data_IF_012393171711
#
_entry.id   IF_012393171711
#
_cell.length_a   1.000
_cell.length_b   1.000
_cell.length_c   1.000
_cell.angle_alpha   90.00
_cell.angle_beta   90.00
_cell.angle_gamma   90.00
#
_symmetry.space_group_name_H-M   'P 1'
#
loop_
_entity.id
_entity.type
_entity.pdbx_description
1 polymer ?
#
# COMPACT_ATOMS: atom_id res chain seq x y z
N UNK A 1 -29.00 4.11 11.07
CA UNK A 1 -27.90 3.60 10.46
C UNK A 1 -27.76 3.21 9.05
N UNK A 2 -26.30 2.93 8.94
CA UNK A 2 -25.57 3.14 7.59
C UNK A 2 -25.12 1.23 8.19
N UNK A 3 -25.42 0.24 7.37
CA UNK A 3 -25.02 -0.98 7.75
C UNK A 3 -24.09 -1.78 6.93
N UNK A 4 -23.63 -1.12 5.72
CA UNK A 4 -22.69 -1.79 4.90
C UNK A 4 -23.27 -2.33 3.70
N UNK A 5 -24.46 -2.94 3.80
CA UNK A 5 -24.90 -3.74 3.20
C UNK A 5 -26.00 -3.43 1.70
N UNK A 6 -25.14 -2.22 1.69
CA UNK A 6 -25.66 -1.40 0.29
C UNK A 6 -26.97 -1.04 0.43
N UNK A 7 -28.16 -1.47 1.11
CA UNK A 7 -29.62 -0.88 1.48
C UNK A 7 -30.09 0.58 1.62
N UNK A 8 -30.56 1.12 2.19
CA UNK A 8 -31.07 2.18 2.55
C UNK A 8 -30.93 2.49 3.83
N UNK A 9 -30.46 3.79 4.24
CA UNK A 9 -30.37 4.24 6.07
C UNK A 9 -31.64 3.72 6.41
N UNK A 10 -31.68 3.67 7.91
CA UNK A 10 -33.13 3.24 8.96
C UNK A 10 -32.51 3.81 10.06
N UNK A 11 -33.74 4.16 10.75
CA UNK A 11 -33.58 4.62 11.56
C UNK A 11 -33.59 3.31 13.20
N UNK A 12 -33.00 3.34 13.91
CA UNK A 12 -32.64 2.26 15.04
C UNK A 12 -31.76 2.75 15.72
N UNK A 13 -31.99 1.63 16.63
CA UNK A 13 -30.45 1.25 17.82
C UNK A 13 -29.92 0.45 17.33
N UNK A 14 -28.39 0.41 17.80
CA UNK A 14 -27.77 -0.83 17.56
C UNK A 14 -26.80 -1.28 19.27
N UNK A 15 -27.56 -2.60 19.45
CA UNK A 15 -26.58 -2.71 20.92
C UNK A 15 -25.29 -3.61 20.57
N UNK A 16 -24.37 -3.30 21.35
CA UNK A 16 -22.91 -3.65 21.32
C UNK A 16 -23.11 -4.48 22.78
N UNK A 17 -22.62 -6.12 22.99
CA UNK A 17 -21.99 -6.83 23.73
C UNK A 17 -20.53 -7.06 23.72
N UNK A 18 -19.72 -6.78 24.66
CA UNK A 18 -18.17 -6.98 24.66
C UNK A 18 -17.60 -6.36 23.06
N UNK A 19 -17.22 -7.06 22.41
CA UNK A 19 -16.57 -6.93 21.25
C UNK A 19 -17.69 -7.59 19.74
N UNK A 20 -19.16 -7.03 20.11
CA UNK A 20 -19.69 -7.95 18.98
C UNK A 20 -21.12 -6.88 19.16
N UNK A 21 -21.09 -6.49 17.54
CA UNK A 21 -22.93 -6.29 17.49
C UNK A 21 -23.86 -7.25 17.68
N UNK A 22 -24.64 -7.20 18.87
CA UNK A 22 -25.36 -7.96 19.29
C UNK A 22 -26.88 -7.74 18.22
N UNK A 23 -27.36 -6.86 18.16
CA UNK A 23 -28.80 -6.38 17.85
C UNK A 23 -28.42 -4.82 17.12
N UNK A 24 -29.45 -5.27 15.72
CA UNK A 24 -29.67 -3.43 15.16
C UNK A 24 -31.16 -3.92 15.28
N UNK A 25 -31.72 -2.60 15.55
CA UNK A 25 -33.46 -2.22 14.87
C UNK A 25 -33.63 -1.52 16.47
N UNK A 26 -35.09 -1.90 16.48
CA UNK A 26 -35.69 -0.61 17.97
C UNK A 26 -35.57 -1.34 18.70
N UNK A 27 -34.81 -1.10 19.88
CA UNK A 27 -33.96 -1.69 21.09
C UNK A 27 -34.61 -0.19 22.42
N UNK A 28 -35.96 0.34 22.05
CA UNK A 28 -36.32 1.31 23.10
C UNK A 28 -36.92 0.68 24.63
N UNK A 29 -36.88 -0.62 24.62
CA UNK A 29 -37.16 -1.63 25.65
C UNK A 29 -35.81 -2.35 25.99
N UNK A 30 -34.82 -1.93 25.68
CA UNK A 30 -33.53 -3.25 26.24
C UNK A 30 -32.89 -2.31 27.42
N UNK A 31 -32.15 -3.16 28.07
CA UNK A 31 -31.49 -2.24 28.90
C UNK A 31 -30.27 -2.42 28.96
N UNK A 32 -29.22 -1.27 28.81
CA UNK A 32 -27.64 -1.31 28.43
C UNK A 32 -27.17 -0.58 30.05
N UNK A 33 -25.90 -1.41 30.14
CA UNK A 33 -25.24 -0.29 31.24
C UNK A 33 -24.70 1.42 30.70
N UNK A 34 -24.70 1.27 29.55
CA UNK A 34 -24.09 2.51 28.76
C UNK A 34 -24.52 2.89 27.89
N UNK A 35 -25.65 4.23 26.94
CA UNK A 35 -26.14 4.59 26.28
C UNK A 35 -26.04 5.83 25.83
N UNK A 36 -25.37 5.43 24.51
CA UNK A 36 -24.60 6.69 23.63
C UNK A 36 -25.77 7.33 22.91
N UNK A 37 -26.28 8.66 23.01
CA UNK A 37 -27.40 9.65 22.39
C UNK A 37 -26.80 9.93 20.69
N UNK A 38 -27.11 8.95 19.73
CA UNK A 38 -26.44 9.25 18.71
C UNK A 38 -27.75 10.24 17.39
N UNK A 39 -28.91 10.52 18.24
CA UNK A 39 -29.91 11.41 17.85
C UNK A 39 -29.21 12.17 16.61
N UNK A 40 -29.98 12.60 15.42
CA UNK A 40 -29.09 13.38 14.67
C UNK A 40 -28.00 13.36 13.92
N UNK A 41 -27.24 11.87 14.04
CA UNK A 41 -26.16 11.27 13.66
C UNK A 41 -26.61 9.93 12.45
N UNK A 42 -25.31 9.54 12.49
CA UNK A 42 -24.99 8.89 11.46
C UNK A 42 -24.70 7.38 12.02
N UNK A 43 -24.68 6.28 12.39
CA UNK A 43 -24.00 5.34 12.82
C UNK A 43 -23.76 4.31 11.70
N UNK A 44 -22.40 3.91 11.66
CA UNK A 44 -21.91 2.86 10.47
C UNK A 44 -20.84 2.17 10.70
N UNK A 45 -20.05 1.76 10.45
CA UNK A 45 -19.10 0.32 10.09
C UNK A 45 -18.04 1.87 9.78
N UNK A 46 -16.99 1.39 10.56
CA UNK A 46 -15.43 2.20 10.61
C UNK A 46 -15.04 2.12 9.16
N UNK A 47 -14.78 3.11 9.13
CA UNK A 47 -13.94 2.84 7.08
C UNK A 47 -12.59 2.48 7.29
N UNK A 48 -12.55 1.76 6.38
CA UNK A 48 -11.11 0.58 6.09
C UNK A 48 -10.25 1.29 5.45
N UNK A 49 -8.89 1.87 5.98
CA UNK A 49 -7.86 2.52 4.57
C UNK A 49 -7.45 1.19 4.13
N UNK A 50 -7.55 1.01 2.91
CA UNK A 50 -7.16 -0.32 2.21
C UNK A 50 -5.65 -0.26 1.57
N UNK A 51 -5.35 1.03 1.52
CA UNK A 51 -3.67 1.45 1.21
C UNK A 51 -2.96 2.49 1.67
N UNK A 52 -2.28 1.57 2.92
CA UNK A 52 -1.43 2.37 3.53
C UNK A 52 0.04 2.66 3.58
N UNK A 53 1.08 3.21 4.25
CA UNK A 53 2.63 2.56 4.61
C UNK A 53 2.68 3.05 6.18
N UNK A 54 1.31 2.97 6.75
CA UNK A 54 1.60 3.34 8.60
C UNK A 54 2.51 2.01 9.46
N UNK A 55 3.60 1.21 8.53
CA UNK A 55 3.65 -0.15 9.33
C UNK A 55 4.85 0.70 10.70
N UNK A 56 5.45 1.06 10.22
CA UNK A 56 6.13 2.13 10.75
C UNK A 56 5.18 3.03 12.73
N UNK A 57 4.21 3.98 11.79
CA UNK A 57 3.60 4.81 12.75
C UNK A 57 2.99 3.98 13.40
N UNK A 58 1.86 2.75 13.43
CA UNK A 58 1.69 1.74 13.95
C UNK A 58 2.52 1.84 15.65
N UNK A 59 3.78 0.96 15.62
CA UNK A 59 4.95 1.13 16.61
C UNK A 59 4.80 2.52 17.45
N UNK A 60 5.23 3.33 16.68
CA UNK A 60 5.81 4.46 16.91
C UNK A 60 4.53 5.61 17.56
N UNK A 61 3.61 5.44 16.89
CA UNK A 61 2.53 6.46 17.17
C UNK A 61 1.02 5.76 17.19
N UNK A 62 0.59 4.82 18.37
CA UNK A 62 -0.28 3.96 17.93
C UNK A 62 -1.04 4.64 18.11
N UNK A 63 -1.59 5.95 18.96
CA UNK A 63 -3.27 6.49 19.07
C UNK A 63 -3.45 6.74 17.22
N UNK A 64 -2.75 6.94 16.40
CA UNK A 64 -3.21 6.76 14.45
C UNK A 64 -3.73 7.68 14.45
N UNK A 65 -4.09 9.00 15.40
CA UNK A 65 -5.28 9.91 15.22
C UNK A 65 -4.93 10.74 14.08
N UNK A 66 -4.72 11.11 13.20
CA UNK A 66 -4.86 11.26 11.76
C UNK A 66 -6.16 10.48 11.15
N UNK A 67 -6.14 9.15 11.29
CA UNK A 67 -6.57 7.61 11.01
C UNK A 67 -8.02 8.15 11.44
N UNK A 68 -8.03 7.99 12.82
CA UNK A 68 -8.83 7.65 13.42
C UNK A 68 -9.76 8.74 13.79
N UNK A 69 -9.68 10.34 13.65
CA UNK A 69 -10.14 11.33 13.73
C UNK A 69 -10.95 11.48 12.40
N UNK A 70 -10.84 10.79 11.32
CA UNK A 70 -11.41 10.66 10.09
C UNK A 70 -12.84 9.42 10.60
N UNK A 71 -12.53 8.56 11.14
CA UNK A 71 -13.60 7.66 11.30
C UNK A 71 -13.02 6.29 10.65
N UNK A 72 -11.60 6.17 10.15
CA UNK A 72 -10.82 4.88 9.59
C UNK A 72 -10.54 4.06 11.10
N UNK A 73 -10.80 2.78 10.92
CA UNK A 73 -10.76 1.92 12.06
C UNK A 73 -9.88 0.85 11.93
N UNK A 74 -9.44 0.81 10.84
CA UNK A 74 -8.49 -0.03 10.02
C UNK A 74 -8.11 0.04 8.99
N UNK A 75 -6.63 0.07 8.92
CA UNK A 75 -5.60 -0.17 7.93
C UNK A 75 -5.39 -1.56 7.36
N UNK A 76 -5.13 -1.60 5.94
CA UNK A 76 -4.46 -2.57 5.47
C UNK A 76 -2.68 -1.50 5.28
N UNK A 77 -1.83 -2.44 5.51
CA UNK A 77 -0.34 -1.63 5.73
C UNK A 77 0.56 -3.26 4.56
N UNK A 78 1.79 -2.44 4.86
CA UNK A 78 3.00 -3.66 3.92
C UNK A 78 2.27 -3.37 2.43
N UNK A 79 1.42 -2.08 1.78
CA UNK A 79 1.57 -2.10 0.03
C UNK A 79 2.67 -2.07 -0.14
N UNK A 80 2.72 -2.01 -1.49
CA UNK A 80 3.58 -1.28 -2.56
C UNK A 80 5.14 -2.17 -2.58
N UNK A 81 5.20 -3.37 -2.22
CA UNK A 81 6.42 -3.98 -1.85
C UNK A 81 7.06 -4.12 -0.58
N UNK A 82 6.57 -2.91 0.09
CA UNK A 82 7.08 -2.58 1.17
C UNK A 82 6.72 -2.90 2.65
N UNK A 83 6.83 -3.55 3.65
CA UNK A 83 7.01 -3.92 4.99
C UNK A 83 7.65 -4.22 5.72
N UNK A 84 7.39 -3.78 7.35
CA UNK A 84 9.06 -3.68 8.23
C UNK A 84 9.48 -5.06 8.79
N UNK A 85 8.77 -6.19 7.85
CA UNK A 85 8.96 -7.58 8.24
C UNK A 85 8.54 -8.43 7.25
N UNK A 86 9.37 -9.55 6.91
CA UNK A 86 10.47 -10.19 7.96
C UNK A 86 11.89 -10.10 7.18
N UNK A 87 12.41 -8.55 8.10
CA UNK A 87 14.04 -8.00 7.74
C UNK A 87 14.23 -7.72 8.81
N UNK A 88 15.51 -8.56 9.30
CA UNK A 88 16.95 -7.26 10.06
C UNK A 88 17.37 -6.56 9.20
N UNK A 89 17.63 -5.72 9.16
CA UNK A 89 18.31 -4.84 8.45
C UNK A 89 19.60 -4.91 9.27
N UNK A 90 20.58 -5.35 8.40
CA UNK A 90 21.82 -5.03 7.64
C UNK A 90 22.78 -3.57 7.35
N UNK A 91 22.08 -3.11 6.65
CA UNK A 91 22.37 -1.71 5.89
C UNK A 91 21.36 -0.77 5.38
N UNK A 92 21.29 0.39 4.85
CA UNK A 92 20.13 1.53 4.90
C UNK A 92 19.16 0.99 3.83
N UNK A 93 18.37 0.99 4.20
CA UNK A 93 16.76 0.39 3.21
C UNK A 93 17.07 0.88 2.17
N UNK A 94 17.09 0.32 0.83
CA UNK A 94 16.54 1.45 -0.62
C UNK A 94 15.63 2.15 -0.48
N UNK A 95 15.60 3.38 -1.35
CA UNK A 95 14.08 3.42 -1.89
C UNK A 95 13.39 2.45 -2.46
N UNK A 96 11.97 2.12 -2.79
CA UNK A 96 11.37 3.34 -1.22
C UNK A 96 11.09 2.80 0.02
N UNK A 97 11.70 1.96 0.63
CA UNK A 97 11.60 1.29 1.53
C UNK A 97 12.23 2.20 2.92
N UNK A 98 12.69 3.18 2.59
CA UNK A 98 13.39 4.78 3.32
C UNK A 98 12.13 5.70 3.27
N UNK A 99 11.37 5.26 2.89
CA UNK A 99 9.59 6.42 3.10
C UNK A 99 9.01 5.64 4.46
N UNK A 100 9.36 4.71 4.97
CA UNK A 100 8.41 4.05 6.11
C UNK A 100 9.27 3.65 7.33
N UNK A 101 10.97 4.00 7.30
CA UNK A 101 11.84 3.93 8.26
C UNK A 101 13.41 3.93 7.52
N UNK A 102 14.19 4.18 9.01
CA UNK A 102 15.87 3.70 8.69
C UNK A 102 15.70 2.68 9.19
N UNK A 103 17.29 2.09 9.08
CA UNK A 103 17.85 1.15 9.43
C UNK A 103 16.70 0.27 10.78
N UNK A 104 16.98 0.97 11.64
CA UNK A 104 16.69 1.02 12.95
C UNK A 104 15.13 0.14 12.94
N UNK A 105 14.18 0.82 11.79
CA UNK A 105 12.76 0.51 11.71
C UNK A 105 12.77 -1.12 11.90
N UNK A 106 13.43 -1.35 10.67
CA UNK A 106 13.74 -3.25 9.73
C UNK A 106 14.67 -3.79 11.08
N UNK A 107 13.73 -3.93 12.29
CA UNK A 107 14.56 -4.72 13.03
C UNK A 107 13.77 -6.17 13.82
N UNK A 108 12.89 -6.47 12.35
CA UNK A 108 11.95 -7.80 13.17
C UNK A 108 12.34 -8.81 11.83
N UNK A 109 13.43 -9.93 12.32
CA UNK A 109 13.55 -11.22 11.33
C UNK A 109 12.44 -11.64 11.09
N UNK A 110 11.33 -11.82 11.52
CA UNK A 110 9.87 -12.51 10.99
C UNK A 110 8.67 -11.68 11.20
N UNK A 111 7.84 -11.77 10.45
CA UNK A 111 6.16 -11.32 11.02
C UNK A 111 5.79 -11.38 12.49
N UNK A 112 5.92 -12.45 12.74
CA UNK A 112 5.68 -13.00 14.20
C UNK A 112 6.05 -12.29 15.45
N UNK A 113 7.30 -11.24 15.22
CA UNK A 113 8.35 -11.00 16.16
C UNK A 113 7.78 -9.36 15.59
N UNK A 114 7.36 -8.53 14.48
CA UNK A 114 6.66 -7.26 14.36
C UNK A 114 5.12 -7.57 15.15
N UNK A 115 4.68 -8.42 14.96
CA UNK A 115 3.20 -8.78 15.11
C UNK A 115 2.80 -8.49 16.89
N UNK A 116 3.98 -9.38 17.60
CA UNK A 116 4.86 -9.46 19.17
C UNK A 116 4.48 -7.85 19.09
N UNK A 117 5.11 -7.34 18.64
CA UNK A 117 5.83 -5.64 18.89
C UNK A 117 4.39 -4.72 18.84
N UNK A 118 3.51 -5.01 18.20
CA UNK A 118 2.13 -4.56 18.10
C UNK A 118 1.25 -4.99 18.99
N UNK A 119 1.66 -5.99 19.57
CA UNK A 119 0.65 -6.44 20.88
C UNK A 119 0.45 -5.93 22.23
N UNK A 120 2.42 -5.72 22.42
CA UNK A 120 2.57 -5.12 23.25
C UNK A 120 2.05 -3.68 23.42
N UNK A 121 1.90 -3.14 22.82
CA UNK A 121 1.66 -1.51 22.42
C UNK A 121 0.85 -1.38 21.16
N UNK A 122 -0.89 -1.93 21.59
CA UNK A 122 -1.76 -2.04 20.28
C UNK A 122 -2.06 -0.47 19.95
N UNK A 123 -2.14 -0.18 19.01
CA UNK A 123 -2.66 0.85 18.14
C UNK A 123 -4.04 0.82 18.19
N UNK A 124 -4.46 2.09 18.16
CA UNK A 124 -6.26 2.34 18.72
C UNK A 124 -6.95 2.34 17.46
N UNK A 125 -6.35 1.69 16.44
CA UNK A 125 -7.05 1.41 15.31
C UNK A 125 -6.57 -0.13 15.34
N UNK A 126 -7.37 -0.95 14.23
CA UNK A 126 -7.23 -2.53 13.84
C UNK A 126 -5.79 -2.15 12.43
N UNK A 127 -5.40 -3.66 12.34
CA UNK A 127 -4.24 -3.32 11.41
C UNK A 127 -4.06 -4.87 10.60
N UNK A 128 -4.31 -5.00 9.09
CA UNK A 128 -3.94 -5.99 8.12
C UNK A 128 -2.80 -5.80 7.48
N UNK A 129 -2.36 -6.65 7.59
CA UNK A 129 -0.47 -6.74 7.11
C UNK A 129 -0.59 -7.61 6.17
N UNK A 130 0.21 -6.89 4.57
CA UNK A 130 0.82 -7.44 3.49
C UNK A 130 2.04 -8.06 3.64
N UNK A 131 2.58 -8.85 3.14
CA UNK A 131 4.25 -8.75 3.54
C UNK A 131 4.63 -8.08 1.74
N UNK A 132 5.48 -7.42 1.85
CA UNK A 132 6.33 -6.61 0.82
C UNK A 132 7.58 -7.46 -0.12
N UNK A 133 7.41 -7.65 -1.33
CA UNK A 133 8.04 -8.45 -2.02
C UNK A 133 9.57 -7.90 -2.50
N UNK A 134 9.66 -6.46 -1.64
CA UNK A 134 11.08 -5.29 -2.10
C UNK A 134 11.23 -6.15 -0.35
N UNK A 135 10.40 -5.96 0.52
CA UNK A 135 11.58 -6.38 1.82
C UNK A 135 11.93 -7.93 1.88
N UNK A 136 11.12 -8.81 1.30
CA UNK A 136 11.64 -10.14 1.06
C UNK A 136 12.75 -10.67 0.36
N UNK A 137 12.38 -9.58 -0.62
CA UNK A 137 14.42 -9.67 -1.67
C UNK A 137 14.92 -8.57 -0.83
N UNK A 138 15.64 -8.07 -0.31
CA UNK A 138 15.75 -6.78 0.57
C UNK A 138 16.98 -8.09 2.12
N UNK A 139 15.91 -9.27 2.39
CA UNK A 139 15.86 -9.84 3.75
C UNK A 139 16.96 -11.12 2.97
N UNK A 140 16.63 -11.51 1.86
CA UNK A 140 17.20 -12.94 1.00
C UNK A 140 18.60 -12.53 -0.39
N UNK A 141 19.03 -11.50 -0.68
CA UNK A 141 19.68 -11.45 -1.70
C UNK A 141 20.96 -9.93 -1.17
N UNK A 142 21.69 -10.21 -1.88
CA UNK A 142 22.71 -9.47 -1.96
C UNK A 142 22.97 -8.08 -3.42
N UNK A 143 22.41 -8.77 -4.20
CA UNK A 143 21.88 -7.43 -5.40
C UNK A 143 20.68 -7.55 -5.97
N UNK A 144 20.04 -6.58 -5.90
CA UNK A 144 18.75 -6.48 -6.15
C UNK A 144 18.34 -6.24 -7.82
N UNK A 145 19.66 -5.43 -8.32
CA UNK A 145 19.64 -5.52 -9.65
C UNK A 145 19.79 -6.44 -10.79
N UNK A 146 19.44 -8.00 -10.46
CA UNK A 146 19.20 -8.90 -11.19
C UNK A 146 18.12 -9.91 -10.51
N UNK A 147 17.22 -10.76 -11.52
CA UNK A 147 16.04 -12.02 -10.77
C UNK A 147 16.58 -12.59 -10.11
N UNK A 148 15.97 -13.01 -9.16
CA UNK A 148 16.16 -13.53 -7.77
C UNK A 148 16.34 -15.48 -8.34
N UNK A 149 17.50 -15.70 -8.07
CA UNK A 149 17.96 -17.38 -8.18
C UNK A 149 16.54 -18.17 -7.55
N UNK A 150 16.91 -19.81 -8.03
CA UNK A 150 15.92 -20.83 -7.47
C UNK A 150 15.73 -21.07 -6.10
N UNK A 151 17.28 -20.54 -5.68
CA UNK A 151 17.25 -20.42 -3.94
C UNK A 151 17.06 -19.62 -2.76
N UNK A 152 17.16 -18.51 -3.87
CA UNK A 152 16.19 -17.11 -3.08
C UNK A 152 15.14 -16.80 -3.26
N UNK A 153 14.23 -17.23 -4.25
CA UNK A 153 12.76 -17.83 -4.22
C UNK A 153 12.47 -18.31 -3.19
N UNK A 154 13.02 -19.72 -3.46
CA UNK A 154 12.39 -20.51 -2.30
C UNK A 154 12.63 -20.27 -0.84
N UNK A 155 13.80 -19.15 -0.57
CA UNK A 155 13.60 -18.73 1.02
C UNK A 155 12.84 -17.79 1.07
N UNK A 156 12.15 -16.77 -0.17
CA UNK A 156 11.22 -15.72 0.22
C UNK A 156 9.97 -16.42 0.04
N UNK A 157 9.83 -17.74 -0.12
CA UNK A 157 8.36 -18.58 -0.48
C UNK A 157 8.08 -18.94 1.09
N UNK A 158 9.06 -19.52 1.58
CA UNK A 158 9.10 -20.05 3.01
C UNK A 158 9.42 -18.50 4.05
N UNK A 159 9.65 -17.33 4.29
CA UNK A 159 9.47 -16.10 4.16
C UNK A 159 7.90 -16.10 4.25
N UNK A 160 7.53 -15.63 3.38
CA UNK A 160 5.95 -15.19 3.54
C UNK A 160 4.93 -16.15 3.73
N UNK A 161 5.26 -17.38 3.57
CA UNK A 161 4.61 -19.07 3.84
C UNK A 161 4.78 -18.80 5.85
N UNK A 162 5.34 -18.64 6.41
CA UNK A 162 5.57 -18.38 7.53
C UNK A 162 4.88 -17.00 8.25
N UNK A 163 4.87 -16.17 7.44
CA UNK A 163 4.59 -14.93 8.05
C UNK A 163 2.64 -15.22 7.44
N UNK A 164 2.01 -15.67 6.79
CA UNK A 164 0.93 -15.81 6.50
C UNK A 164 0.25 -16.87 7.68
N UNK A 165 1.23 -17.92 7.99
CA UNK A 165 0.50 -19.25 9.35
C UNK A 165 0.72 -18.14 10.12
N UNK A 166 1.56 -16.90 10.25
CA UNK A 166 1.51 -15.80 11.81
C UNK A 166 0.48 -14.38 11.55
N UNK A 167 -0.53 -14.62 10.40
CA UNK A 167 -1.34 -13.90 10.62
C UNK A 167 -1.58 -12.88 9.27
N UNK A 168 -0.33 -12.95 8.49
CA UNK A 168 -0.30 -12.01 7.25
C UNK A 168 -1.57 -12.26 6.41
N UNK A 169 -2.19 -11.45 5.84
CA UNK A 169 -3.50 -11.01 4.70
C UNK A 169 -3.40 -11.43 3.42
N UNK A 170 -1.69 -11.39 2.98
CA UNK A 170 -1.67 -11.26 1.65
C UNK A 170 0.00 -11.00 1.50
N UNK A 171 0.60 -10.94 0.27
CA UNK A 171 1.80 -10.14 -0.16
C UNK A 171 1.23 -9.18 -1.06
N UNK A 172 2.25 -8.27 -1.14
CA UNK A 172 2.27 -7.11 -2.03
C UNK A 172 3.87 -6.86 -2.59
N UNK A 173 3.82 -6.03 -4.26
CA UNK A 173 4.84 -5.75 -4.99
C UNK A 173 4.48 -4.25 -5.06
N UNK A 174 6.00 -3.77 -5.74
CA UNK A 174 6.28 -2.67 -6.14
C UNK A 174 6.86 -2.71 -7.48
N UNK A 175 6.61 -3.28 -8.39
CA UNK A 175 7.45 -3.55 -9.65
C UNK A 175 7.82 -2.24 -10.52
N UNK A 176 7.47 -1.64 -9.97
CA UNK A 176 8.22 -0.12 -10.72
C UNK A 176 9.48 0.21 -9.63
N UNK A 177 9.55 0.37 -8.67
CA UNK A 177 10.84 -0.07 -7.87
C UNK A 177 11.65 -0.52 -7.73
N UNK A 178 13.06 -0.03 -7.73
CA UNK A 178 14.08 -0.42 -8.04
C UNK A 178 14.58 -1.89 -7.27
N UNK A 179 14.05 -2.47 -6.08
CA UNK A 179 14.45 -3.57 -5.57
C UNK A 179 13.35 -4.48 -6.60
N UNK A 180 12.58 -4.12 -7.02
CA UNK A 180 11.69 -5.34 -7.78
C UNK A 180 11.38 -5.09 -9.27
N UNK A 181 12.27 -4.25 -9.84
CA UNK A 181 12.61 -3.87 -10.96
C UNK A 181 13.49 -5.30 -12.09
N UNK A 182 14.06 -5.65 -11.17
CA UNK A 182 14.78 -6.68 -12.12
C UNK A 182 13.67 -8.05 -11.92
N UNK A 183 12.56 -8.33 -11.01
CA UNK A 183 12.17 -9.38 -10.70
C UNK A 183 11.28 -9.69 -12.18
N UNK A 184 11.23 -11.28 -12.15
CA UNK A 184 10.44 -11.68 -13.52
C UNK A 184 9.16 -12.25 -12.77
N UNK A 185 8.18 -12.06 -13.85
CA UNK A 185 6.61 -12.10 -13.67
C UNK A 185 6.78 -13.94 -12.96
N UNK A 186 7.58 -14.80 -13.28
CA UNK A 186 7.55 -16.07 -12.95
C UNK A 186 8.03 -16.21 -11.57
N UNK A 187 9.14 -15.03 -10.74
CA UNK A 187 9.26 -15.14 -9.36
C UNK A 187 7.82 -14.36 -8.75
N UNK A 188 7.47 -13.20 -9.01
CA UNK A 188 6.06 -12.83 -8.28
C UNK A 188 5.45 -14.18 -8.34
N UNK A 189 5.24 -15.05 -9.70
CA UNK A 189 3.93 -16.10 -9.75
C UNK A 189 4.22 -17.14 -8.57
N UNK A 190 5.63 -17.19 -8.36
CA UNK A 190 5.66 -18.37 -7.61
C UNK A 190 5.77 -18.08 -6.07
N UNK A 191 5.62 -16.37 -5.35
CA UNK A 191 5.46 -15.85 -4.58
C UNK A 191 4.29 -16.03 -4.47
N UNK A 192 3.48 -15.33 -4.73
CA UNK A 192 2.06 -15.29 -4.97
C UNK A 192 1.16 -16.80 -5.34
N UNK A 193 1.64 -17.73 -5.33
CA UNK A 193 1.43 -19.02 -5.42
C UNK A 193 0.90 -19.51 -3.81
N UNK A 194 1.60 -18.67 -2.91
CA UNK A 194 1.78 -18.83 -1.59
C UNK A 194 0.69 -18.94 -1.29
N UNK A 195 -0.42 -17.79 -1.25
CA UNK A 195 -1.38 -16.90 -0.97
C UNK A 195 -3.20 -18.41 -0.95
N UNK A 196 -2.69 -19.04 -2.57
CA UNK A 196 -3.47 -20.20 -2.31
C UNK A 196 -4.96 -21.01 -0.99
N UNK A 197 -3.50 -21.69 -0.58
CA UNK A 197 -3.65 -22.17 0.51
C UNK A 197 -4.60 -21.43 1.69
N UNK A 198 -3.89 -20.02 1.81
CA UNK A 198 -4.74 -18.85 3.13
C UNK A 198 -5.40 -18.19 2.65
N UNK A 199 -6.46 -18.46 1.37
CA UNK A 199 -7.04 -17.24 1.08
C UNK A 199 -6.90 -15.60 1.13
N UNK A 200 -5.28 -16.03 0.85
CA UNK A 200 -4.56 -14.41 1.05
C UNK A 200 -5.01 -13.19 -0.51
N UNK A 201 -4.22 -12.50 -0.58
CA UNK A 201 -4.96 -11.36 -1.37
C UNK A 201 -3.16 -10.76 -2.08
N UNK A 202 -3.16 -10.72 -3.52
CA UNK A 202 -2.19 -10.50 -3.94
C UNK A 202 -2.42 -8.74 -4.07
N UNK A 203 -1.57 -7.79 -3.73
CA UNK A 203 -1.54 -6.36 -3.76
C UNK A 203 -0.30 -6.01 -4.86
N UNK A 204 -0.68 -5.27 -5.91
CA UNK A 204 0.36 -4.82 -6.84
C UNK A 204 0.47 -3.65 -7.27
N UNK A 205 1.88 -2.64 -6.49
CA UNK A 205 2.04 -1.43 -7.76
C UNK A 205 2.53 -1.87 -8.84
N UNK A 206 1.97 -1.71 -9.85
CA UNK A 206 2.12 -2.12 -11.17
C UNK A 206 3.61 -1.54 -11.90
N UNK A 207 3.81 -2.90 -12.83
CA UNK A 207 5.27 -2.50 -13.24
C UNK A 207 5.16 -0.78 -14.12
N UNK A 208 4.09 -0.41 -14.53
CA UNK A 208 4.44 0.73 -15.10
C UNK A 208 2.35 1.67 -15.28
N UNK A 209 2.56 2.31 -14.72
CA UNK A 209 1.37 3.07 -14.85
C UNK A 209 1.34 4.25 -15.61
N UNK A 210 1.95 4.39 -16.61
CA UNK A 210 2.08 5.15 -17.59
C UNK A 210 1.91 4.67 -18.74
N UNK A 211 2.78 4.43 -19.75
CA UNK A 211 2.64 4.64 -21.01
C UNK A 211 2.42 2.54 -21.76
N UNK A 212 2.90 1.85 -20.40
CA UNK A 212 2.96 0.61 -20.56
C UNK A 212 1.57 -0.23 -19.72
N UNK A 213 0.79 1.13 -19.38
CA UNK A 213 -0.14 0.52 -18.47
C UNK A 213 -1.10 -0.90 -18.65
N UNK A 214 -1.38 -0.92 -20.20
CA UNK A 214 -2.32 -1.99 -20.17
C UNK A 214 -0.98 -3.76 -20.02
N UNK A 215 -0.16 -3.21 -20.66
CA UNK A 215 0.60 -4.50 -20.19
C UNK A 215 0.93 -4.92 -19.09
N UNK A 216 1.14 -3.90 -17.92
CA UNK A 216 1.13 -4.10 -16.57
C UNK A 216 -0.03 -4.80 -16.30
N UNK A 217 -1.36 -4.21 -16.41
CA UNK A 217 -2.22 -4.84 -16.60
C UNK A 217 -2.27 -6.51 -16.65
N UNK A 218 -2.25 -6.48 -17.60
CA UNK A 218 -2.23 -8.01 -18.56
C UNK A 218 -1.12 -8.71 -17.30
N UNK A 219 0.11 -8.25 -17.39
CA UNK A 219 1.09 -8.79 -16.16
C UNK A 219 0.28 -9.22 -14.73
N UNK A 220 -0.36 -8.36 -14.38
CA UNK A 220 -1.14 -8.53 -12.80
C UNK A 220 -2.27 -9.91 -13.13
N UNK A 221 -3.02 -9.32 -14.31
CA UNK A 221 -4.03 -10.51 -14.51
C UNK A 221 -3.15 -12.05 -14.28
N UNK A 222 -2.32 -11.97 -15.45
CA UNK A 222 -1.48 -13.55 -15.56
C UNK A 222 -1.13 -14.10 -14.33
N UNK A 223 -0.16 -13.09 -13.87
CA UNK A 223 0.26 -13.61 -12.05
C UNK A 223 -1.04 -14.24 -11.43
N UNK A 224 -1.83 -13.09 -10.90
CA UNK A 224 -3.10 -13.81 -10.33
C UNK A 224 -3.59 -14.75 -10.76
N UNK A 225 -3.87 -14.97 -11.90
CA UNK A 225 -4.69 -16.43 -12.56
C UNK A 225 -4.16 -17.58 -12.34
N UNK A 226 -2.45 -17.16 -12.54
CA UNK A 226 -1.22 -18.55 -12.42
C UNK A 226 -1.02 -18.86 -10.99
N UNK A 227 -1.28 -17.59 -10.27
CA UNK A 227 -1.25 -17.95 -8.41
C UNK A 227 -2.14 -18.38 -7.93
N UNK A 228 -3.75 -18.35 -8.73
CA UNK A 228 -5.25 -18.69 -7.91
C UNK A 228 -5.21 -17.79 -6.75
N UNK A 229 -5.02 -17.02 -6.94
CA UNK A 229 -5.54 -15.73 -5.55
C UNK A 229 -6.13 -14.55 -6.52
N UNK A 230 -6.85 -13.89 -5.48
CA UNK A 230 -7.22 -12.49 -5.88
C UNK A 230 -6.18 -11.34 -6.16
N UNK A 231 -6.49 -10.86 -6.83
CA UNK A 231 -5.37 -9.34 -7.31
C UNK A 231 -6.33 -7.99 -6.56
N UNK A 232 -5.55 -7.18 -6.02
CA UNK A 232 -5.53 -5.84 -5.81
C UNK A 232 -4.58 -4.77 -6.66
N UNK A 233 -5.13 -4.52 -7.41
CA UNK A 233 -4.84 -3.38 -7.92
C UNK A 233 -4.29 -2.24 -7.58
N UNK A 234 -3.12 -1.59 -7.09
CA UNK A 234 -3.28 -0.42 -6.15
C UNK A 234 -3.11 0.64 -6.40
N UNK A 235 -3.84 1.77 -6.37
CA UNK A 235 -3.87 2.97 -7.06
C UNK A 235 -3.91 3.67 -8.50
N UNK A 236 -4.78 2.93 -8.65
CA UNK A 236 -4.71 2.55 -10.37
C UNK A 236 -5.13 3.92 -10.98
N UNK A 237 -4.23 4.12 -12.05
CA UNK A 237 -4.24 5.38 -12.52
C UNK A 237 -3.81 5.13 -14.39
N UNK A 238 -3.82 6.69 -14.92
CA UNK A 238 -3.60 6.68 -16.25
C UNK A 238 -2.61 7.52 -15.50
N UNK A 239 -1.26 7.60 -15.49
CA UNK A 239 0.15 8.13 -15.08
C UNK A 239 0.88 8.88 -15.90
N UNK A 240 0.55 9.12 -17.12
CA UNK A 240 1.47 9.56 -18.68
C UNK A 240 0.25 10.39 -19.53
N UNK A 241 0.97 11.61 -19.84
CA UNK A 241 0.26 12.64 -21.21
C UNK A 241 -0.67 11.91 -22.71
N UNK A 242 0.08 10.59 -22.90
CA UNK A 242 -0.46 9.26 -23.58
C UNK A 242 -1.84 8.44 -22.90
N UNK A 243 -1.40 8.69 -21.89
CA UNK A 243 -2.46 7.61 -20.98
C UNK A 243 -3.66 8.57 -20.41
N UNK A 244 -4.06 9.75 -20.79
CA UNK A 244 -4.96 10.52 -20.27
C UNK A 244 -5.88 10.68 -20.88
N UNK A 245 -7.12 10.40 -20.27
CA UNK A 245 -8.44 10.27 -21.05
C UNK A 245 -8.56 8.47 -21.29
N UNK A 246 -7.41 7.61 -20.94
CA UNK A 246 -8.27 6.09 -21.57
C UNK A 246 -8.69 5.58 -20.03
N UNK A 247 -8.78 6.13 -19.10
CA UNK A 247 -9.40 5.30 -17.65
C UNK A 247 -10.64 4.40 -18.23
N UNK A 248 -11.42 5.25 -18.93
CA UNK A 248 -12.28 4.06 -19.52
C UNK A 248 -12.35 2.87 -19.87
N UNK A 249 -10.98 2.74 -21.07
CA UNK A 249 -10.64 2.03 -21.73
C UNK A 249 -9.79 0.54 -20.61
N UNK A 250 -9.03 0.96 -19.44
CA UNK A 250 -8.34 0.74 -18.58
C UNK A 250 -9.29 -0.46 -17.59
N UNK A 251 -10.28 0.88 -17.18
CA UNK A 251 -11.36 -0.01 -16.51
C UNK A 251 -12.20 -1.55 -17.13
N UNK A 252 -12.72 -1.29 -18.59
CA UNK A 252 -13.26 -1.92 -19.44
C UNK A 252 -12.25 -3.17 -19.50
N UNK A 253 -11.32 -3.08 -19.32
CA UNK A 253 -10.22 -4.48 -19.14
C UNK A 253 -10.01 -5.09 -18.16
N UNK A 254 -10.31 -4.52 -17.09
CA UNK A 254 -10.00 -4.86 -15.80
C UNK A 254 -11.57 -5.37 -15.49
N UNK A 255 -12.78 -5.31 -16.28
CA UNK A 255 -14.12 -5.60 -16.02
C UNK A 255 -14.11 -6.95 -16.80
N UNK A 256 -13.09 -6.71 -17.81
CA UNK A 256 -13.52 -8.03 -19.01
C UNK A 256 -12.24 -9.08 -18.15
N UNK A 257 -11.44 -8.86 -17.09
CA UNK A 257 -10.83 -10.13 -16.47
C UNK A 257 -11.48 -10.49 -15.11
N UNK A 258 -12.23 -9.55 -14.88
CA UNK A 258 -13.02 -9.42 -13.33
C UNK A 258 -14.13 -10.77 -13.23
N UNK A 259 -14.61 -10.61 -14.60
CA UNK A 259 -15.64 -12.10 -14.96
C UNK A 259 -14.93 -13.39 -14.80
N UNK A 260 -13.73 -13.35 -15.17
CA UNK A 260 -12.70 -14.81 -14.35
C UNK A 260 -11.94 -15.18 -13.83
N UNK A 261 -11.73 -14.32 -12.84
CA UNK A 261 -10.82 -13.97 -11.78
C UNK A 261 -11.72 -13.03 -10.73
N UNK A 262 -11.07 -12.86 -9.16
CA UNK A 262 -11.19 -12.14 -8.06
C UNK A 262 -10.69 -10.47 -8.46
N UNK A 263 -10.60 -9.80 -8.69
CA UNK A 263 -10.36 -8.48 -9.33
C UNK A 263 -10.21 -7.11 -7.90
N UNK A 264 -9.68 -6.66 -7.43
CA UNK A 264 -10.19 -5.23 -6.85
C UNK A 264 -9.83 -4.23 -7.29
N UNK A 265 -9.56 -2.96 -6.83
CA UNK A 265 -8.93 -1.87 -7.51
C UNK A 265 -8.93 -1.05 -6.20
N UNK A 266 -7.82 -0.27 -5.93
CA UNK A 266 -8.20 0.86 -5.03
C UNK A 266 -7.81 2.21 -6.19
N UNK A 267 -8.32 3.07 -5.24
CA UNK A 267 -7.98 4.78 -6.18
C UNK A 267 -7.72 6.05 -4.92
N UNK A 268 -7.12 7.26 -5.22
CA UNK A 268 -7.27 8.36 -4.36
C UNK A 268 -7.98 9.79 -5.55
N UNK A 269 -8.71 10.43 -4.81
CA UNK A 269 -9.58 11.73 -5.19
C UNK A 269 -8.49 12.66 -5.61
N UNK A 270 -7.16 12.50 -6.63
CA UNK A 270 -6.43 13.77 -6.60
C UNK A 270 -5.33 13.21 -8.11
N UNK A 271 -5.83 14.44 -8.30
CA UNK A 271 -5.02 14.16 -9.60
C UNK A 271 -2.99 14.15 -9.96
N UNK A 272 -2.75 13.89 -8.58
CA UNK A 272 -1.15 13.88 -8.06
C UNK A 272 -0.83 12.47 -7.78
N UNK A 273 0.36 11.77 -7.64
CA UNK A 273 0.59 10.66 -7.30
C UNK A 273 2.21 11.47 -5.98
N UNK A 274 1.99 10.74 -5.18
CA UNK A 274 3.46 11.24 -4.06
C UNK A 274 4.41 9.59 -3.81
N UNK A 275 5.33 10.18 -4.17
CA UNK A 275 6.30 8.92 -4.42
C UNK A 275 7.91 9.99 -3.77
N UNK A 276 8.88 8.75 -3.95
CA UNK A 276 10.47 8.95 -3.53
C UNK A 276 10.81 9.78 -5.35
N UNK A 277 11.92 11.00 -5.01
CA UNK A 277 11.71 11.50 -5.94
C UNK A 277 12.89 10.58 -7.30
N UNK A 278 12.50 10.35 -8.32
CA UNK A 278 12.45 9.68 -9.79
C UNK A 278 12.47 10.60 -10.75
N UNK A 279 13.82 10.16 -11.44
CA UNK A 279 14.16 11.15 -12.91
C UNK A 279 13.09 10.77 -14.07
N UNK A 280 12.45 9.83 -14.26
CA UNK A 280 11.99 9.09 -15.36
C UNK A 280 10.56 9.26 -15.09
N UNK A 281 9.92 10.12 -13.82
CA UNK A 281 8.95 11.07 -13.64
C UNK A 281 9.05 12.46 -14.66
N UNK A 282 9.98 13.09 -14.63
CA UNK A 282 9.98 14.63 -15.05
C UNK A 282 9.00 14.61 -15.90
N UNK A 283 9.45 13.51 -16.90
CA UNK A 283 8.67 14.18 -18.37
C UNK A 283 7.18 13.57 -18.38
N UNK A 284 6.69 12.87 -17.19
CA UNK A 284 5.55 12.37 -17.20
C UNK A 284 4.45 13.39 -16.56
N UNK A 285 5.62 14.18 -15.98
CA UNK A 285 4.53 15.25 -14.58
C UNK A 285 4.56 17.02 -15.69
N UNK A 286 3.46 17.72 -15.65
CA UNK A 286 3.29 18.95 -15.24
C UNK A 286 3.73 19.63 -14.75
N UNK A 287 4.10 19.25 -13.55
CA UNK A 287 4.38 20.11 -11.69
C UNK A 287 5.60 19.05 -11.24
N UNK A 288 6.16 19.19 -10.33
CA UNK A 288 7.17 18.20 -9.32
C UNK A 288 6.97 19.04 -8.46
N UNK A 289 6.43 19.29 -6.95
CA UNK A 289 6.54 19.81 -5.22
C UNK A 289 7.55 18.81 -4.98
N UNK A 290 8.13 19.29 -4.18
CA UNK A 290 9.35 18.43 -3.08
C UNK A 290 8.42 18.28 -1.97
N UNK A 291 8.28 16.79 -1.46
CA UNK A 291 7.95 17.10 0.33
C UNK A 291 8.95 17.34 0.90
N UNK A 292 9.95 16.44 1.10
CA UNK A 292 11.02 16.41 1.57
C UNK A 292 12.20 15.89 0.94
N UNK A 293 13.75 16.35 1.34
CA UNK A 293 14.44 16.08 1.21
C UNK A 293 15.46 15.97 2.07
N UNK A 294 16.59 14.84 1.98
CA UNK A 294 17.52 14.57 3.92
C UNK A 294 18.51 15.75 3.27
N UNK A 295 19.09 15.73 1.82
CA UNK A 295 20.49 17.04 1.67
C UNK A 295 19.76 18.12 1.90
N UNK A 296 19.08 18.55 1.15
CA UNK A 296 18.30 20.11 1.09
C UNK A 296 16.92 20.24 2.06
N UNK A 297 16.59 20.29 3.10
CA UNK A 297 15.35 20.05 3.90
C UNK A 297 14.59 21.11 3.42
N UNK A 298 15.40 22.39 3.30
CA UNK A 298 14.62 23.83 2.65
C UNK A 298 14.18 23.79 1.23
N UNK A 299 14.28 22.27 0.79
CA UNK A 299 13.12 22.27 -0.39
C UNK A 299 11.79 22.15 -0.31
N UNK A 300 11.47 21.61 1.04
CA UNK A 300 10.28 21.21 1.30
C UNK A 300 9.20 22.52 0.65
N UNK A 301 7.79 21.81 -0.11
CA UNK A 301 6.98 22.91 -0.19
C UNK A 301 7.45 23.26 -1.83
N UNK A 302 8.70 23.20 -2.09
CA UNK A 302 9.07 24.17 -3.37
C UNK A 302 8.84 23.40 -4.75
N UNK A 303 8.28 23.95 -5.90
CA UNK A 303 8.52 23.34 -7.19
C UNK A 303 9.68 22.95 -7.01
N UNK A 304 10.25 21.82 -8.60
CA UNK A 304 11.11 21.22 -9.07
C UNK A 304 12.31 22.37 -9.78
N UNK A 305 10.83 23.00 -10.76
CA UNK A 305 11.29 23.59 -11.63
C UNK A 305 11.87 24.88 -11.12
N UNK A 306 11.36 25.45 -10.09
CA UNK A 306 11.71 26.65 -9.73
C UNK A 306 13.22 26.32 -8.75
N UNK A 307 13.64 25.61 -8.15
CA UNK A 307 15.19 25.02 -7.67
C UNK A 307 16.06 24.75 -8.84
N UNK A 308 15.53 24.39 -9.64
CA UNK A 308 16.62 24.03 -11.33
C UNK A 308 17.03 25.67 -11.85
N UNK A 309 15.62 26.61 -11.58
CA UNK A 309 15.99 27.89 -12.03
C UNK A 309 17.04 28.55 -11.29
N UNK A 310 17.14 28.45 -9.74
CA UNK A 310 17.23 29.26 -8.78
C UNK A 310 19.12 28.69 -8.29
N UNK A 311 19.15 27.27 -9.12
CA UNK A 311 20.72 26.11 -9.14
C UNK A 311 21.39 26.45 -9.93
N UNK A 312 20.50 27.08 -11.23
CA UNK A 312 21.31 27.36 -12.45
C UNK A 312 21.30 25.78 -12.97
N UNK A 313 20.60 24.69 -13.33
CA UNK A 313 20.84 23.25 -13.51
C UNK A 313 19.77 22.91 -14.14
N UNK A 314 19.57 21.71 -14.68
CA UNK A 314 18.07 21.00 -15.59
C UNK A 314 17.73 20.13 -14.11
N UNK A 315 16.21 20.03 -14.89
CA UNK A 315 15.46 19.57 -13.42
C UNK A 315 16.30 17.78 -12.91
N UNK A 316 16.55 17.29 -13.97
CA UNK A 316 17.57 16.03 -13.86
C UNK A 316 18.87 16.03 -12.69
N UNK A 317 19.40 17.23 -12.96
CA UNK A 317 20.43 17.63 -11.98
C UNK A 317 19.61 18.01 -10.33
N UNK A 318 18.71 18.90 -10.50
CA UNK A 318 17.97 19.46 -9.66
C UNK A 318 17.47 18.30 -8.06
N UNK A 319 17.16 17.48 -8.81
CA UNK A 319 16.43 16.41 -8.62
C UNK A 319 16.92 15.07 -8.05
N UNK A 320 18.71 14.91 -8.61
CA UNK A 320 19.89 14.33 -7.86
C UNK A 320 20.40 14.87 -6.39
N UNK A 321 20.28 16.08 -6.50
CA UNK A 321 20.57 17.54 -5.22
C UNK A 321 20.09 17.07 -4.16
N UNK A 322 18.38 16.56 -4.38
CA UNK A 322 17.25 16.64 -3.55
C UNK A 322 17.38 15.07 -3.15
N UNK A 323 17.86 13.73 -3.65
CA UNK A 323 17.87 12.61 -3.05
C UNK A 323 19.00 11.83 -1.66
N UNK A 324 18.41 11.14 -0.94
CA UNK A 324 16.90 11.28 -0.90
C UNK A 324 15.85 11.73 -0.66
N UNK A 325 14.73 11.71 -1.26
CA UNK A 325 13.66 12.55 -1.40
C UNK A 325 12.32 12.32 -1.55
N UNK A 326 11.27 13.20 -1.85
CA UNK A 326 10.16 12.30 -1.95
C UNK A 326 9.23 14.00 -2.59
N UNK A 327 8.74 13.68 -3.37
CA UNK A 327 7.80 14.18 -4.52
C UNK A 327 6.31 14.29 -4.42
N UNK A 328 5.69 15.29 -4.54
CA UNK A 328 4.19 15.15 -5.26
C UNK A 328 4.49 15.41 -7.00
N UNK A 329 3.76 14.42 -8.05
CA UNK A 329 3.70 14.32 -9.10
C UNK A 329 3.01 14.62 -9.65
N UNK A 330 2.42 16.13 -10.42
CA UNK A 330 1.22 16.34 -11.17
C UNK A 330 0.93 15.71 -12.61
N UNK A 331 0.61 14.28 -12.28
CA UNK A 331 0.61 13.51 -13.34
C UNK A 331 -0.45 13.01 -14.49
N UNK A 332 -1.73 13.10 -13.80
CA UNK A 332 -3.13 12.76 -14.38
C UNK A 332 -3.77 14.11 -14.60
N UNK A 333 -5.02 13.59 -15.08
CA UNK A 333 -5.92 14.66 -15.83
C UNK A 333 -7.36 14.12 -15.61
#
# INVERSE_FOLDING_TARGET
IIDGTNTKSFAGDVAITADRIDAVGDLHNTHAEEVIDARGHVVAPGFIDVHTHDDHLLLTNPEVTPKLSQGVTTVVVGNCGVSLAPWLADRPPPPPMDLIGSEQAYRFPTFESYRRALEQKPASINAAHLIGHSTLRCSTMDNLDRPARYEEIENMRTQLRSSLHAGAIGFSTGLAYAPNQAATPDEVTALAGELKEFGGIYATHMRDEGDQLFNALEESFVTARRAGCPVVLSHHKCASPKMWGRSTESLARIDAAAEQQLIGLDVYPYAAGSTILMEDHIEASKRIMVTWSATVPEARGRDLADLAIDWDCSLAEAMRRLQPGGGIYFMME
#
